data_IF_687196166410
#
_entry.id   IF_687196166410
#
_cell.length_a   1.000
_cell.length_b   1.000
_cell.length_c   1.000
_cell.angle_alpha   90.00
_cell.angle_beta   90.00
_cell.angle_gamma   90.00
#
_symmetry.space_group_name_H-M   'P 1'
#
loop_
_entity.id
_entity.type
_entity.pdbx_description
1 polymer ?
#
# COMPACT_ATOMS: atom_id res chain seq x y z
N UNK A 1 -3.43 -11.35 -7.35
CA UNK A 1 -3.58 -9.91 -7.07
C UNK A 1 -2.53 -9.97 -6.37
N UNK A 2 -1.40 -8.48 -7.34
CA UNK A 2 -0.14 -8.59 -7.00
C UNK A 2 -0.22 -6.76 -6.60
N UNK A 3 1.17 -7.03 -5.46
CA UNK A 3 1.16 -5.68 -4.79
C UNK A 3 1.67 -4.27 -5.83
N UNK A 4 1.95 -4.73 -7.07
CA UNK A 4 1.97 -3.78 -8.44
C UNK A 4 0.31 -3.38 -9.16
N UNK A 5 -0.61 -4.10 -8.80
CA UNK A 5 -1.90 -3.67 -9.17
C UNK A 5 -2.72 -2.73 -7.86
N UNK A 6 -2.23 -3.10 -6.80
CA UNK A 6 -2.89 -2.67 -5.30
C UNK A 6 -1.98 -1.09 -5.74
N UNK A 7 -0.38 -1.24 -5.49
CA UNK A 7 0.04 0.49 -5.99
C UNK A 7 -0.46 1.22 -7.02
N UNK A 8 -0.70 1.09 -8.00
CA UNK A 8 -1.82 1.37 -9.32
C UNK A 8 -2.62 2.14 -8.77
N UNK A 9 -3.72 1.01 -8.47
CA UNK A 9 -4.80 1.55 -7.91
C UNK A 9 -5.10 2.61 -6.70
N UNK A 10 -4.35 2.31 -6.14
CA UNK A 10 -3.59 3.56 -4.54
C UNK A 10 -3.55 4.55 -5.64
N UNK A 11 -2.80 5.07 -6.51
CA UNK A 11 -2.33 6.07 -7.07
C UNK A 11 -3.52 6.72 -7.72
N UNK A 12 -3.76 5.87 -8.83
CA UNK A 12 -5.43 6.19 -9.11
C UNK A 12 -6.45 6.86 -8.13
N UNK A 13 -6.69 6.81 -6.81
CA UNK A 13 -7.64 6.79 -6.16
C UNK A 13 -7.23 8.13 -5.25
N UNK A 14 -5.84 8.75 -5.74
CA UNK A 14 -5.04 10.10 -4.90
C UNK A 14 -4.14 9.61 -4.06
N UNK A 15 -3.93 8.30 -3.46
CA UNK A 15 -2.67 7.78 -2.35
C UNK A 15 -1.69 8.05 -3.08
N UNK A 16 -0.54 8.68 -2.20
CA UNK A 16 0.63 8.72 -2.08
C UNK A 16 1.50 7.52 -2.13
N UNK A 17 1.96 7.20 -2.62
CA UNK A 17 2.96 5.96 -2.62
C UNK A 17 4.23 6.06 -2.78
N UNK A 18 4.96 5.46 -1.92
CA UNK A 18 6.69 5.95 -1.99
C UNK A 18 7.16 4.72 -1.17
N UNK A 19 8.51 4.37 -2.17
CA UNK A 19 9.50 3.22 -1.49
C UNK A 19 10.72 3.97 -0.75
N UNK A 20 10.75 3.34 0.14
CA UNK A 20 12.02 3.68 1.07
C UNK A 20 13.07 3.00 0.39
N UNK A 21 14.15 3.95 0.04
CA UNK A 21 15.45 3.74 -0.68
C UNK A 21 16.41 2.53 0.42
N UNK A 22 15.97 2.27 1.54
CA UNK A 22 17.08 2.30 2.72
C UNK A 22 16.83 0.77 2.76
N UNK A 23 15.47 0.47 3.59
CA UNK A 23 14.59 -1.01 3.48
C UNK A 23 13.74 -1.60 2.44
N UNK A 24 13.71 -1.38 1.37
CA UNK A 24 12.93 -1.72 0.05
C UNK A 24 11.21 -1.74 0.65
N UNK A 25 10.71 -0.95 1.72
CA UNK A 25 9.61 -1.14 2.13
C UNK A 25 8.78 -0.10 1.15
N UNK A 26 7.40 -0.24 1.05
CA UNK A 26 6.29 0.62 0.56
C UNK A 26 5.78 1.60 1.58
N UNK A 27 5.20 2.57 1.21
CA UNK A 27 4.63 3.37 2.32
C UNK A 27 3.38 4.19 1.21
N UNK A 28 2.19 3.79 1.71
CA UNK A 28 1.00 4.62 1.56
C UNK A 28 0.34 5.26 2.34
N UNK A 29 0.11 6.77 1.18
CA UNK A 29 -0.24 7.47 2.36
C UNK A 29 -1.68 8.41 1.91
N UNK A 30 -2.85 8.04 2.76
CA UNK A 30 -4.44 8.46 2.01
C UNK A 30 -4.65 9.79 1.88
N UNK A 31 -5.22 10.14 0.88
CA UNK A 31 -5.61 11.68 0.46
C UNK A 31 -6.43 11.71 1.58
N UNK A 32 -6.95 10.96 2.66
CA UNK A 32 -7.53 11.12 4.16
C UNK A 32 -6.28 11.41 5.18
N UNK A 33 -6.31 12.75 5.51
CA UNK A 33 -5.42 12.72 6.68
C UNK A 33 -5.64 12.43 7.87
N UNK A 34 -6.46 11.75 8.73
CA UNK A 34 -6.62 11.36 9.57
C UNK A 34 -6.66 9.70 9.72
N UNK A 35 -6.10 9.65 8.42
CA UNK A 35 -5.82 7.46 7.75
C UNK A 35 -3.71 8.00 8.17
N UNK A 36 -3.07 7.38 9.49
CA UNK A 36 -1.92 6.88 9.29
C UNK A 36 -1.62 6.08 8.07
N UNK A 37 0.21 6.25 7.70
CA UNK A 37 0.49 6.07 6.85
C UNK A 37 0.35 4.51 6.87
N UNK A 38 0.60 3.80 5.92
CA UNK A 38 0.87 2.28 5.98
C UNK A 38 1.77 1.77 5.12
N UNK A 39 2.52 0.94 6.00
CA UNK A 39 3.96 0.42 5.57
C UNK A 39 3.74 -0.62 5.66
N UNK A 40 4.53 -1.58 4.34
CA UNK A 40 4.75 -2.50 4.03
C UNK A 40 6.07 -3.39 3.42
N UNK A 41 6.81 -4.32 3.64
CA UNK A 41 7.90 -4.86 3.04
C UNK A 41 7.60 -4.87 1.25
N UNK A 42 8.70 -4.89 0.43
CA UNK A 42 8.81 -5.33 -0.88
C UNK A 42 9.49 -6.49 -0.81
N UNK A 43 8.81 -7.40 -0.13
CA UNK A 43 9.40 -8.75 -0.26
C UNK A 43 8.99 -9.55 -1.42
N UNK A 44 9.50 -10.03 -2.49
CA UNK A 44 9.10 -10.64 -3.74
C UNK A 44 8.55 -11.61 -3.38
N UNK A 45 7.62 -12.42 -3.54
CA UNK A 45 6.77 -13.86 -3.49
C UNK A 45 5.90 -13.74 -1.98
N UNK A 46 6.07 -12.81 -1.22
CA UNK A 46 5.88 -12.77 -0.02
C UNK A 46 3.92 -12.71 -0.30
N UNK A 47 3.41 -13.79 -0.59
CA UNK A 47 2.13 -13.01 -0.80
C UNK A 47 0.99 -13.47 0.34
N UNK A 48 1.25 -13.46 1.77
CA UNK A 48 1.16 -12.96 2.80
C UNK A 48 1.37 -11.38 3.34
N UNK A 49 2.27 -10.67 3.24
CA UNK A 49 2.28 -9.53 2.96
C UNK A 49 1.35 -8.66 2.34
N UNK A 50 1.09 -9.44 1.30
CA UNK A 50 0.36 -8.22 -0.01
C UNK A 50 -1.01 -8.62 0.48
N UNK A 51 -1.51 -9.72 1.17
CA UNK A 51 -3.06 -10.02 1.46
C UNK A 51 -3.52 -9.17 3.09
N UNK A 52 -2.26 -9.32 4.02
CA UNK A 52 -2.32 -8.16 4.83
C UNK A 52 -2.66 -6.75 4.52
N UNK A 53 -1.57 -6.36 3.80
CA UNK A 53 -1.77 -4.75 3.28
C UNK A 53 -3.14 -4.45 2.59
N UNK A 54 -3.23 -5.74 1.85
CA UNK A 54 -4.52 -5.07 1.16
C UNK A 54 -5.75 -4.86 1.96
N UNK A 55 -6.02 -5.99 3.02
CA UNK A 55 -6.93 -5.65 3.77
C UNK A 55 -7.05 -4.56 4.73
N UNK A 56 -5.75 -4.01 5.00
CA UNK A 56 -5.45 -2.49 6.04
C UNK A 56 -5.58 -1.54 5.03
N UNK A 57 -5.45 -1.50 3.98
CA UNK A 57 -5.24 -0.61 2.86
C UNK A 57 -7.06 -0.14 2.23
N UNK A 58 -8.03 -1.17 2.31
CA UNK A 58 -9.44 -1.57 2.63
C UNK A 58 -10.25 -0.81 3.36
N UNK A 59 -9.65 -1.24 4.90
CA UNK A 59 -9.77 -0.57 5.98
C UNK A 59 -9.77 0.61 5.85
N UNK A 60 -9.05 1.24 5.25
CA UNK A 60 -9.00 2.77 4.95
C UNK A 60 -9.13 3.41 3.90
N UNK A 61 -10.40 2.57 2.97
CA UNK A 61 -11.34 3.15 1.98
C UNK A 61 -10.50 3.12 0.64
N UNK A 62 -9.28 2.03 0.70
CA UNK A 62 -8.98 2.03 -0.88
C UNK A 62 -9.87 0.78 -1.38
N UNK A 63 -9.99 1.27 -2.90
CA UNK A 63 -11.84 0.29 -2.98
C UNK A 63 -10.89 -0.45 -4.08
N UNK A 64 -11.01 -1.46 -4.58
CA UNK A 64 -10.17 -2.42 -4.89
C UNK A 64 -11.00 -3.89 -5.28
#
# INVERSE_FOLDING_TARGET
MDLKVIIDTARRQGWAVRKSRRRNHWKFVSPDTSVPPVHTASTPGDRRAVRNILAILRRHGLNI
#
